data_IF_237818832754
#
_entry.id   IF_237818832754
#
_cell.length_a   1.000
_cell.length_b   1.000
_cell.length_c   1.000
_cell.angle_alpha   90.00
_cell.angle_beta   90.00
_cell.angle_gamma   90.00
#
_symmetry.space_group_name_H-M   'P 1'
#
loop_
_entity.id
_entity.type
_entity.pdbx_description
1 polymer ?
#
# COMPACT_ATOMS: atom_id res chain seq x y z
N UNK A 1 -29.40 -2.05 15.29
CA UNK A 1 -28.26 -2.83 16.19
C UNK A 1 -26.72 -2.63 15.38
N UNK A 2 -25.93 -1.43 15.93
CA UNK A 2 -24.65 -1.84 15.63
C UNK A 2 -23.85 -3.04 15.74
N UNK A 3 -23.77 -3.96 14.90
CA UNK A 3 -22.56 -4.85 15.47
C UNK A 3 -21.70 -4.26 15.63
N UNK A 4 -21.10 -4.14 16.92
CA UNK A 4 -19.60 -4.09 16.77
C UNK A 4 -19.09 -5.41 16.71
N UNK A 5 -18.05 -5.17 15.59
CA UNK A 5 -17.14 -6.55 14.88
C UNK A 5 -15.79 -6.17 16.11
N UNK A 6 -16.43 -7.41 17.23
CA UNK A 6 -15.14 -7.96 18.01
C UNK A 6 -14.03 -8.08 17.34
N UNK A 7 -12.77 -7.05 17.38
CA UNK A 7 -11.76 -7.63 17.01
C UNK A 7 -11.18 -8.47 17.63
N UNK A 8 -10.75 -9.35 16.75
CA UNK A 8 -10.35 -10.68 17.17
C UNK A 8 -8.67 -10.61 17.46
N UNK A 9 -8.13 -11.13 18.74
CA UNK A 9 -6.48 -11.24 18.83
C UNK A 9 -6.14 -11.59 17.61
N UNK A 10 -4.64 -10.93 17.19
CA UNK A 10 -3.69 -11.05 16.26
C UNK A 10 -3.64 -12.70 15.64
N UNK A 11 -4.64 -12.59 14.48
CA UNK A 11 -4.62 -13.88 14.12
C UNK A 11 -3.42 -14.34 13.77
N UNK A 12 -3.11 -15.78 13.93
CA UNK A 12 -1.66 -16.33 13.41
C UNK A 12 -1.91 -16.97 12.44
N UNK A 13 -1.14 -16.64 11.05
CA UNK A 13 -1.41 -17.10 9.49
C UNK A 13 -0.93 -18.92 10.08
N UNK A 14 -2.11 -19.38 9.32
CA UNK A 14 -1.63 -21.01 9.68
C UNK A 14 -0.65 -21.52 8.44
N UNK A 15 0.37 -22.96 8.16
CA UNK A 15 0.21 -23.24 7.21
C UNK A 15 0.60 -22.81 5.77
N UNK A 16 -1.63 -23.54 5.81
CA UNK A 16 -1.79 -23.82 5.00
C UNK A 16 -2.29 -22.24 3.86
N UNK A 17 -2.44 -21.10 5.10
CA UNK A 17 -2.66 -19.55 4.95
C UNK A 17 -1.73 -19.29 4.52
N UNK A 18 -0.25 -19.61 4.99
CA UNK A 18 0.76 -18.94 4.56
C UNK A 18 0.74 -19.58 2.92
N UNK A 19 0.94 -20.74 3.05
CA UNK A 19 1.24 -21.36 1.43
C UNK A 19 0.55 -21.15 0.20
N UNK A 20 -1.01 -20.70 1.00
CA UNK A 20 -1.92 -20.03 -0.07
C UNK A 20 -1.44 -18.55 -0.54
N UNK A 21 -0.93 -17.56 -0.06
CA UNK A 21 -0.45 -16.39 0.28
C UNK A 21 0.77 -16.51 -0.96
N UNK A 22 1.82 -17.34 -1.10
CA UNK A 22 2.83 -17.80 -2.24
C UNK A 22 2.41 -17.44 -3.89
N UNK A 23 1.01 -17.64 -3.78
CA UNK A 23 0.16 -18.16 -5.25
C UNK A 23 -0.20 -16.34 -5.79
N UNK A 24 -0.06 -15.42 -4.92
CA UNK A 24 -1.15 -14.28 -5.15
C UNK A 24 -0.37 -13.71 -5.55
N UNK A 25 -0.37 -12.96 -6.77
CA UNK A 25 0.49 -11.96 -7.39
C UNK A 25 1.30 -10.92 -6.76
N UNK A 26 0.83 -10.39 -5.94
CA UNK A 26 1.23 -9.15 -4.90
C UNK A 26 2.28 -9.69 -3.85
N UNK A 27 2.24 -11.09 -3.74
CA UNK A 27 3.13 -11.75 -2.78
C UNK A 27 4.75 -12.27 -3.62
N UNK A 28 5.94 -11.44 -3.29
CA UNK A 28 6.71 -12.14 -3.57
C UNK A 28 7.56 -12.99 -2.77
N UNK A 29 7.34 -13.09 -1.30
CA UNK A 29 7.81 -14.75 -0.78
C UNK A 29 7.28 -14.61 0.61
N UNK A 30 6.96 -15.99 1.31
CA UNK A 30 6.53 -16.08 2.47
C UNK A 30 7.66 -16.92 2.96
N UNK A 31 8.08 -16.38 3.62
CA UNK A 31 8.78 -17.02 5.33
C UNK A 31 8.65 -17.24 6.72
N UNK A 32 9.17 -18.65 6.97
CA UNK A 32 8.43 -18.69 8.23
C UNK A 32 10.04 -18.41 9.32
N UNK A 33 10.03 -17.79 10.38
CA UNK A 33 10.64 -17.33 11.25
C UNK A 33 10.19 -17.74 12.27
N UNK A 34 11.04 -17.60 13.56
CA UNK A 34 11.01 -18.14 14.95
C UNK A 34 9.81 -17.23 15.60
N UNK A 35 9.05 -16.03 15.36
CA UNK A 35 8.08 -15.26 15.39
C UNK A 35 6.96 -15.53 14.23
N UNK A 36 6.61 -16.44 13.68
CA UNK A 36 5.87 -16.68 12.91
C UNK A 36 6.21 -16.30 11.27
N UNK A 37 5.21 -16.11 10.50
CA UNK A 37 5.21 -15.96 9.04
C UNK A 37 5.46 -14.81 8.48
N UNK A 38 6.37 -14.29 7.71
CA UNK A 38 6.90 -13.20 7.11
C UNK A 38 6.31 -12.95 5.55
N UNK A 39 5.50 -12.31 6.19
CA UNK A 39 4.75 -12.30 3.96
C UNK A 39 5.37 -10.84 3.75
N UNK A 40 6.22 -11.03 2.30
CA UNK A 40 6.86 -10.32 1.64
C UNK A 40 5.77 -10.10 0.71
N UNK A 41 5.68 -8.44 0.31
CA UNK A 41 4.84 -7.44 -0.78
C UNK A 41 5.18 -7.33 -1.95
N UNK A 42 4.58 -7.44 -3.18
CA UNK A 42 5.59 -6.74 -4.42
C UNK A 42 5.96 -5.11 -3.87
N UNK A 43 6.76 -4.55 -4.42
CA UNK A 43 7.02 -3.16 -4.92
C UNK A 43 5.82 -2.46 -5.12
N UNK A 44 5.18 -2.65 -6.28
CA UNK A 44 3.97 -2.51 -6.82
C UNK A 44 2.64 -2.07 -6.14
N UNK A 45 2.72 -3.46 -5.21
CA UNK A 45 1.73 -3.47 -4.43
C UNK A 45 1.45 -2.79 -3.12
N UNK A 46 2.45 -2.62 -2.42
CA UNK A 46 3.15 -1.46 -1.83
C UNK A 46 2.88 -0.03 -1.69
N UNK A 47 3.28 0.10 -3.37
CA UNK A 47 2.92 1.46 -3.73
C UNK A 47 1.52 1.87 -4.07
N UNK A 48 0.97 1.15 -4.49
CA UNK A 48 -1.11 1.31 -4.74
C UNK A 48 -1.13 1.53 -3.46
N UNK A 49 -0.97 0.74 -2.43
CA UNK A 49 -1.52 0.59 -1.29
C UNK A 49 -1.19 1.93 -0.10
N UNK A 50 -0.13 2.36 -0.54
CA UNK A 50 0.47 3.86 -0.03
C UNK A 50 -0.60 5.05 -0.68
N UNK A 51 -0.47 4.98 -1.48
CA UNK A 51 -1.28 6.15 -2.64
C UNK A 51 -2.59 6.01 -1.89
N UNK A 52 -3.09 5.07 -2.43
CA UNK A 52 -4.70 5.05 -1.67
C UNK A 52 -5.55 5.27 -0.23
N UNK A 53 -4.48 4.71 0.48
CA UNK A 53 -4.42 5.27 2.21
C UNK A 53 -4.10 6.46 2.02
N UNK A 54 -3.29 7.51 1.40
CA UNK A 54 -3.10 8.74 1.74
C UNK A 54 -3.82 9.76 0.98
N UNK A 55 -4.92 8.91 0.04
CA UNK A 55 -6.01 9.20 -0.93
C UNK A 55 -6.65 9.01 0.02
N UNK A 56 -6.57 8.78 1.53
CA UNK A 56 -8.17 8.41 2.52
C UNK A 56 -8.85 7.10 2.82
N UNK A 57 -8.57 6.13 1.81
CA UNK A 57 -9.20 4.59 1.81
C UNK A 57 -8.43 3.69 2.86
N UNK A 58 -9.19 2.95 3.55
CA UNK A 58 -9.22 2.60 4.67
C UNK A 58 -7.89 1.54 4.11
N UNK A 59 -6.91 1.12 4.86
CA UNK A 59 -6.03 -0.36 4.87
C UNK A 59 -6.86 -1.57 4.47
N UNK A 60 -8.02 -1.84 4.88
CA UNK A 60 -8.73 -3.20 5.36
C UNK A 60 -9.28 -2.90 4.05
N UNK A 61 -10.05 -2.02 3.49
CA UNK A 61 -10.90 -1.92 2.31
C UNK A 61 -9.79 -2.01 0.73
N UNK A 62 -8.80 -1.76 0.69
CA UNK A 62 -7.52 -1.54 0.17
C UNK A 62 -6.96 -3.30 0.01
N UNK A 63 -6.77 -3.40 1.22
CA UNK A 63 -6.35 -5.19 1.46
C UNK A 63 -7.53 -5.94 0.43
N UNK A 64 -8.91 -5.71 1.21
CA UNK A 64 -9.66 -6.64 0.67
C UNK A 64 -10.42 -6.93 -1.20
N UNK A 65 -9.64 -5.45 -1.65
CA UNK A 65 -9.71 -5.91 -3.25
C UNK A 65 -8.60 -6.37 -3.79
N UNK A 66 -7.72 -6.85 -3.28
CA UNK A 66 -6.58 -7.43 -3.24
C UNK A 66 -7.03 -9.10 -2.87
N UNK A 67 -7.88 -9.56 -2.10
CA UNK A 67 -8.36 -10.60 -1.07
C UNK A 67 -7.49 -10.78 -0.43
N UNK A 68 -6.63 -10.11 0.71
CA UNK A 68 -5.58 -10.15 1.05
C UNK A 68 -6.51 -9.26 2.53
N UNK A 69 -7.59 -9.30 2.78
CA UNK A 69 -8.34 -8.53 3.64
C UNK A 69 -8.01 -9.26 5.35
N UNK A 70 -8.79 -8.43 6.12
CA UNK A 70 -8.30 -8.54 7.48
C UNK A 70 -8.62 -10.23 7.97
N UNK A 71 -9.41 -10.78 7.11
CA UNK A 71 -9.77 -11.92 7.36
C UNK A 71 -8.44 -13.31 6.70
N UNK A 72 -7.85 -13.15 6.03
CA UNK A 72 -6.44 -13.53 5.73
C UNK A 72 -5.40 -12.67 6.44
N UNK A 73 -5.23 -11.22 6.80
CA UNK A 73 -3.90 -11.54 7.20
C UNK A 73 -3.93 -10.94 8.27
N UNK A 74 -4.96 -10.06 8.99
CA UNK A 74 -5.28 -9.95 10.17
C UNK A 74 -5.28 -8.13 10.51
N UNK A 75 -6.41 -7.96 11.10
CA UNK A 75 -6.10 -5.94 10.97
C UNK A 75 -4.56 -5.35 11.52
N UNK A 76 -4.45 -5.96 12.17
CA UNK A 76 -2.81 -5.59 13.11
C UNK A 76 -2.04 -5.97 11.80
N UNK A 77 -1.82 -6.73 11.23
CA UNK A 77 -0.61 -6.86 10.35
C UNK A 77 -1.22 -5.99 9.18
N UNK A 78 -2.40 -5.68 8.54
CA UNK A 78 -2.29 -4.91 7.73
C UNK A 78 -2.55 -3.22 8.37
N UNK A 79 -2.43 -2.89 9.19
CA UNK A 79 -1.96 -1.53 9.93
C UNK A 79 -0.57 -1.32 10.39
N UNK A 80 -0.04 -2.53 10.85
CA UNK A 80 1.72 -2.56 10.63
C UNK A 80 2.26 -2.16 9.15
N UNK A 81 1.86 -2.86 8.41
CA UNK A 81 2.43 -3.30 6.96
C UNK A 81 2.07 -1.60 6.67
N UNK A 82 1.16 -0.89 6.28
CA UNK A 82 0.84 0.34 5.53
C UNK A 82 1.48 1.39 6.72
N UNK A 83 1.24 1.48 7.94
CA UNK A 83 2.36 2.09 8.73
C UNK A 83 3.65 2.27 8.09
N UNK A 84 4.29 1.09 8.36
CA UNK A 84 6.15 0.85 8.13
C UNK A 84 5.90 1.55 6.61
N UNK A 85 5.55 1.25 5.62
CA UNK A 85 5.74 1.57 4.19
C UNK A 85 5.59 3.14 4.02
N UNK A 86 4.46 3.87 5.02
CA UNK A 86 4.35 5.46 4.85
C UNK A 86 5.75 6.00 5.35
N UNK A 87 5.71 5.51 6.74
CA UNK A 87 7.14 5.99 7.53
C UNK A 87 8.04 5.81 7.26
N UNK A 88 8.49 4.92 6.85
CA UNK A 88 9.59 4.08 6.53
C UNK A 88 10.04 3.36 5.26
N UNK A 89 10.04 4.01 3.79
CA UNK A 89 10.14 3.69 2.65
C UNK A 89 11.36 3.29 1.92
N UNK A 90 11.52 1.68 1.77
CA UNK A 90 12.97 1.68 1.18
C UNK A 90 13.17 2.34 0.24
N UNK A 91 15.06 2.33 0.32
CA UNK A 91 16.00 2.85 0.07
C UNK A 91 15.40 2.98 -2.12
N UNK A 92 14.79 1.83 -2.28
CA UNK A 92 14.36 1.39 -3.25
C UNK A 92 12.82 2.06 -3.60
N UNK A 93 11.87 2.42 -3.10
CA UNK A 93 11.13 2.88 -3.19
C UNK A 93 11.20 4.66 -2.94
N UNK A 94 12.19 5.09 -1.72
CA UNK A 94 12.42 6.29 -1.88
C UNK A 94 13.19 6.57 -3.16
N UNK A 95 14.57 5.99 -3.87
CA UNK A 95 14.36 6.18 -5.88
C UNK A 95 13.45 6.38 -6.86
N UNK A 96 12.49 5.72 -6.30
CA UNK A 96 11.29 5.02 -7.75
C UNK A 96 10.64 7.04 -6.90
N UNK A 97 10.11 6.96 -5.67
CA UNK A 97 9.71 8.12 -5.66
C UNK A 97 10.02 9.16 -5.75
N UNK A 98 11.25 9.53 -6.04
CA UNK A 98 11.89 11.00 -6.46
C UNK A 98 12.25 10.78 -7.92
N UNK A 99 11.85 9.99 -8.81
CA UNK A 99 11.50 9.60 -10.16
C UNK A 99 10.23 10.10 -10.19
N UNK A 100 9.16 9.84 -9.70
CA UNK A 100 7.55 9.91 -9.70
C UNK A 100 7.45 10.97 -8.85
N UNK A 101 8.23 11.90 -8.53
CA UNK A 101 8.14 13.21 -7.65
C UNK A 101 8.68 14.33 -8.43
N UNK A 102 9.26 14.00 -8.86
CA UNK A 102 10.15 14.80 -10.27
C UNK A 102 9.56 14.93 -11.69
N UNK A 103 8.69 13.88 -11.66
CA UNK A 103 7.77 13.71 -12.81
C UNK A 103 6.52 14.60 -12.64
N UNK A 104 5.66 14.41 -10.86
CA UNK A 104 4.61 15.44 -10.39
C UNK A 104 5.11 16.90 -10.53
N UNK A 105 6.50 16.88 -9.95
CA UNK A 105 6.70 18.21 -9.72
C UNK A 105 7.29 19.49 -11.56
N UNK A 106 7.63 18.41 -12.45
CA UNK A 106 7.17 18.92 -13.68
C UNK A 106 6.36 19.10 -14.65
N UNK A 107 4.81 17.78 -13.95
CA UNK A 107 3.90 18.25 -14.78
C UNK A 107 2.68 19.37 -13.79
N UNK A 108 3.23 19.97 -12.83
CA UNK A 108 2.57 21.23 -12.36
C UNK A 108 2.91 22.00 -12.54
N UNK A 109 4.81 21.93 -13.04
CA UNK A 109 5.22 23.28 -13.11
C UNK A 109 4.57 23.88 -14.74
N UNK A 110 4.46 22.69 -15.52
CA UNK A 110 4.00 23.10 -16.78
C UNK A 110 2.66 23.29 -16.85
N UNK A 111 1.68 22.72 -16.01
CA UNK A 111 0.30 23.30 -15.80
C UNK A 111 -0.08 24.44 -15.32
N UNK A 112 0.93 24.95 -14.59
CA UNK A 112 0.67 26.63 -13.95
C UNK A 112 1.15 27.71 -14.92
N UNK A 113 2.08 27.19 -16.07
CA UNK A 113 3.07 27.69 -17.47
C UNK A 113 1.77 27.67 -18.44
N UNK A 114 1.22 27.24 -18.84
CA UNK A 114 -0.07 27.35 -19.66
C UNK A 114 -0.68 28.07 -19.76
N UNK A 115 -0.86 28.75 -18.36
CA UNK A 115 -2.26 29.73 -18.49
C UNK A 115 -1.49 31.28 -18.55
N UNK A 116 -0.81 31.48 -19.45
CA UNK A 116 -0.39 33.29 -19.61
C UNK A 116 0.39 33.32 -20.93
N UNK A 117 -0.25 32.98 -22.02
CA UNK A 117 -0.64 33.06 -23.40
C UNK A 117 -2.18 32.90 -23.31
N UNK A 118 -3.34 33.98 -23.73
CA UNK A 118 -3.30 35.39 -24.67
C UNK A 118 -4.08 36.06 -23.97
N UNK A 119 -3.44 37.80 -24.49
CA UNK A 119 -4.81 38.68 -24.87
C UNK A 119 -3.79 40.15 -24.66
N UNK A 120 -2.77 39.71 -26.06
CA UNK A 120 -2.78 41.01 -26.64
C UNK A 120 -3.77 41.07 -28.00
N UNK A 121 -4.79 42.46 -28.07
CA UNK A 121 -4.56 43.34 -28.63
C UNK A 121 -5.49 44.15 -28.85
N UNK A 122 -4.96 45.39 -29.29
CA UNK A 122 -6.08 46.73 -29.37
C UNK A 122 -6.13 47.60 -27.59
#
# INVERSE_FOLDING_TARGET
>A
MAKTESHSPSKLLTTEEAMALTKKPEVINVLKNKHGWWVIFTTQFQDEVTLRYLQGERPSEIFRSHNLGPEVLGYKRIERCVYRWVNHPSKSRVKRWQTEHRLYETLNKNQTNTGKKENNDE
#
